data_IF_537405737948
#
_entry.id   IF_537405737948
#
_cell.length_a   1.000
_cell.length_b   1.000
_cell.length_c   1.000
_cell.angle_alpha   90.00
_cell.angle_beta   90.00
_cell.angle_gamma   90.00
#
_symmetry.space_group_name_H-M   'P 1'
#
loop_
_entity.id
_entity.type
_entity.pdbx_description
1 polymer ?
#
# COMPACT_ATOMS: atom_id res chain seq x y z
N UNK A 1 -5.76 25.13 5.03
CA UNK A 1 -5.02 24.03 4.19
C UNK A 1 -4.76 22.97 4.72
N UNK A 2 -4.39 21.94 4.67
CA UNK A 2 -3.16 21.17 5.35
C UNK A 2 -2.95 20.02 4.52
N UNK A 3 -1.91 19.40 4.68
CA UNK A 3 -1.10 18.58 3.69
C UNK A 3 -0.80 17.19 5.10
N UNK A 4 -1.10 15.96 4.17
CA UNK A 4 -0.79 14.24 5.05
C UNK A 4 0.16 13.99 4.23
N UNK A 5 1.23 13.06 4.61
CA UNK A 5 2.29 12.02 3.96
C UNK A 5 1.56 10.66 4.56
N UNK A 6 2.07 10.00 3.74
CA UNK A 6 1.39 8.18 3.95
C UNK A 6 2.63 7.85 2.89
N UNK A 7 2.86 6.44 3.31
CA UNK A 7 3.62 5.74 2.81
C UNK A 7 3.34 4.28 2.99
N UNK A 8 3.60 3.74 1.73
CA UNK A 8 2.80 2.35 1.48
C UNK A 8 3.43 1.13 0.58
N UNK A 9 3.65 0.47 0.14
CA UNK A 9 4.01 -0.66 -0.41
C UNK A 9 2.88 -1.18 -1.35
N UNK A 10 3.94 -1.56 -2.23
CA UNK A 10 3.53 -2.96 -3.81
C UNK A 10 4.19 -3.95 -3.08
N UNK A 11 3.60 -4.65 -2.64
CA UNK A 11 4.90 -6.47 -2.32
C UNK A 11 4.33 -7.32 -2.99
N UNK A 12 5.38 -8.02 -3.53
CA UNK A 12 4.91 -9.40 -4.27
C UNK A 12 5.81 -10.21 -3.80
N UNK A 13 5.66 -11.43 -3.95
CA UNK A 13 6.04 -12.68 -4.22
C UNK A 13 5.94 -13.49 -5.50
N UNK A 14 6.77 -14.56 -5.18
CA UNK A 14 7.02 -15.15 -6.50
C UNK A 14 6.90 -16.70 -6.01
N UNK A 15 6.12 -17.64 -6.16
CA UNK A 15 6.09 -18.93 -6.74
C UNK A 15 5.56 -19.39 -7.71
N UNK A 16 6.24 -20.63 -8.36
CA UNK A 16 6.38 -21.49 -9.33
C UNK A 16 6.30 -21.03 -10.50
N UNK A 17 6.88 -19.51 -10.60
CA UNK A 17 7.17 -18.81 -11.90
C UNK A 17 5.74 -18.16 -11.96
N UNK A 18 4.93 -18.10 -10.91
CA UNK A 18 3.65 -16.82 -10.65
C UNK A 18 4.29 -16.16 -9.57
N UNK A 19 3.66 -14.65 -10.26
CA UNK A 19 3.69 -13.56 -9.26
C UNK A 19 2.01 -13.07 -8.56
N UNK A 20 2.62 -13.15 -7.22
CA UNK A 20 1.51 -12.46 -6.77
C UNK A 20 1.51 -11.26 -5.44
N UNK A 21 0.51 -10.61 -5.77
CA UNK A 21 0.60 -9.00 -5.14
C UNK A 21 -0.40 -9.20 -3.92
N UNK A 22 0.38 -8.55 -2.66
CA UNK A 22 -0.58 -8.09 -1.62
C UNK A 22 -1.58 -7.32 -1.76
N UNK A 23 -2.85 -7.20 -1.40
CA UNK A 23 -4.05 -6.39 -1.26
C UNK A 23 -4.76 -6.59 0.20
N UNK A 24 -5.50 -5.26 0.08
CA UNK A 24 -6.33 -4.96 1.50
C UNK A 24 -7.45 -4.81 1.14
N UNK A 25 -8.79 -5.12 1.94
CA UNK A 25 -9.95 -4.57 1.68
C UNK A 25 -10.14 -4.08 3.31
N UNK A 26 -10.53 -2.40 3.41
CA UNK A 26 -10.60 -1.71 4.83
C UNK A 26 -12.18 -1.91 5.14
N UNK A 27 -11.95 -2.44 6.71
CA UNK A 27 -13.29 -2.61 7.33
C UNK A 27 -14.39 -1.42 7.26
N UNK A 28 -13.33 0.21 7.05
CA UNK A 28 -14.52 1.15 6.81
C UNK A 28 -15.42 1.17 5.54
N UNK A 29 -14.46 1.41 4.59
CA UNK A 29 -15.10 2.15 3.16
C UNK A 29 -15.10 0.87 2.38
N UNK A 30 -14.50 -0.45 2.89
CA UNK A 30 -14.99 -1.96 1.73
C UNK A 30 -14.06 -1.87 0.70
N UNK A 31 -12.90 -0.77 0.41
CA UNK A 31 -12.26 -0.23 -0.82
C UNK A 31 -11.06 -1.54 -1.09
N UNK A 32 -10.67 -2.22 -2.07
CA UNK A 32 -10.04 -2.49 -1.93
C UNK A 32 -8.33 -2.12 -2.80
N UNK A 33 -7.56 -1.67 -1.70
CA UNK A 33 -6.40 -0.93 -1.81
C UNK A 33 -4.95 -1.66 -1.30
N UNK A 34 -3.74 -0.86 -1.99
CA UNK A 34 -2.66 -1.42 -1.48
C UNK A 34 -2.45 -0.52 -0.40
N UNK A 35 -1.51 -1.76 0.95
CA UNK A 35 -1.32 -1.18 2.29
C UNK A 35 -0.51 0.16 2.32
N UNK A 36 -0.85 0.85 3.02
CA UNK A 36 -0.25 2.19 3.45
C UNK A 36 -0.78 3.17 4.48
N UNK A 37 -0.01 4.44 5.36
CA UNK A 37 -1.06 4.74 6.59
C UNK A 37 0.36 5.95 7.20
N UNK A 38 0.12 6.58 7.10
CA UNK A 38 0.55 8.04 7.92
C UNK A 38 2.33 8.24 8.59
N UNK A 39 2.85 8.95 8.33
CA UNK A 39 4.21 8.50 8.66
C UNK A 39 4.15 9.83 9.52
N UNK A 40 4.77 8.72 10.76
CA UNK A 40 4.60 9.57 12.21
C UNK A 40 6.05 10.70 12.42
N UNK A 41 5.44 11.60 11.64
CA UNK A 41 6.75 12.71 11.75
C UNK A 41 7.18 13.53 12.98
N UNK A 42 6.35 13.11 13.92
CA UNK A 42 6.64 13.46 15.61
C UNK A 42 7.63 12.74 15.69
N UNK A 43 7.31 11.58 15.53
CA UNK A 43 8.88 10.43 15.93
C UNK A 43 10.15 10.50 15.07
N UNK A 44 9.77 11.43 14.11
CA UNK A 44 10.96 11.53 12.78
C UNK A 44 10.89 10.18 12.12
N UNK A 45 9.88 9.48 11.48
CA UNK A 45 10.02 8.27 10.94
C UNK A 45 10.43 8.96 9.40
N UNK A 46 11.28 8.08 8.67
CA UNK A 46 11.54 8.34 7.65
C UNK A 46 10.07 7.20 6.41
N UNK A 47 10.08 7.68 5.45
CA UNK A 47 8.94 7.49 4.58
C UNK A 47 9.16 5.94 4.05
N UNK A 48 10.88 5.48 4.28
CA UNK A 48 11.06 4.35 3.78
C UNK A 48 10.47 3.11 5.42
N UNK A 49 10.67 3.34 6.19
CA UNK A 49 10.14 3.13 7.65
C UNK A 49 8.74 2.83 7.71
N UNK A 50 7.70 3.81 7.43
CA UNK A 50 6.98 4.22 7.09
C UNK A 50 6.08 3.23 6.31
N UNK A 51 6.90 3.10 5.58
CA UNK A 51 6.14 2.24 4.52
C UNK A 51 6.02 0.70 4.87
N UNK A 52 7.74 0.16 5.71
CA UNK A 52 7.60 -1.04 5.78
C UNK A 52 6.59 -1.84 7.09
N UNK A 53 6.95 -0.83 8.22
CA UNK A 53 5.73 -0.80 9.21
C UNK A 53 4.60 -0.78 8.83
N UNK A 54 3.70 0.29 7.99
CA UNK A 54 2.27 0.14 7.43
C UNK A 54 2.02 -1.27 6.77
N UNK A 55 3.19 -1.79 6.46
CA UNK A 55 2.84 -3.49 5.36
C UNK A 55 2.92 -3.96 6.52
N UNK A 56 4.32 -3.92 7.64
CA UNK A 56 3.34 -5.31 8.37
C UNK A 56 2.24 -5.06 9.00
N UNK A 57 1.68 -3.93 9.86
CA UNK A 57 0.56 -3.51 10.59
C UNK A 57 -0.36 -3.51 9.97
N UNK A 58 -1.37 -3.51 8.65
CA UNK A 58 -2.27 -3.92 7.98
C UNK A 58 -2.34 -4.86 7.33
N UNK A 59 -1.17 -6.35 7.24
CA UNK A 59 -1.22 -6.88 6.63
C UNK A 59 -0.59 -7.82 7.39
N UNK A 60 0.23 -8.27 8.20
CA UNK A 60 1.49 -8.92 8.57
C UNK A 60 2.14 -9.41 7.98
N UNK A 61 2.35 -8.65 6.58
CA UNK A 61 3.27 -9.19 5.87
C UNK A 61 4.92 -8.63 6.17
N UNK A 62 6.04 -9.11 6.63
CA UNK A 62 7.09 -8.50 6.61
C UNK A 62 7.90 -8.44 5.19
N UNK A 63 8.81 -7.00 4.55
CA UNK A 63 9.30 -7.08 3.23
C UNK A 63 10.07 -5.91 2.96
N UNK A 64 10.54 -6.10 1.87
CA UNK A 64 12.04 -5.09 1.71
C UNK A 64 11.79 -4.67 0.57
N UNK A 65 12.08 -3.42 0.88
CA UNK A 65 11.88 -2.07 -0.39
C UNK A 65 13.00 -2.66 -1.35
N UNK A 66 12.81 -2.18 -2.76
CA UNK A 66 13.17 -2.45 -3.37
C UNK A 66 13.63 -1.19 -4.60
N UNK A 67 12.65 -0.72 -4.65
CA UNK A 67 12.56 0.48 -5.21
C UNK A 67 11.63 1.81 -5.21
N UNK A 68 12.03 2.89 -4.85
CA UNK A 68 10.86 3.82 -4.59
C UNK A 68 9.95 3.99 -6.15
N UNK A 69 8.56 4.54 -6.13
CA UNK A 69 7.82 4.70 -7.21
C UNK A 69 7.32 6.46 -7.37
N UNK A 70 6.65 7.10 -8.37
CA UNK A 70 6.36 8.30 -8.09
C UNK A 70 5.86 8.65 -7.47
N UNK A 71 5.45 9.64 -6.75
CA UNK A 71 4.00 10.15 -5.43
C UNK A 71 2.87 10.10 -6.09
N UNK A 72 2.37 9.83 -5.25
CA UNK A 72 0.46 9.82 -5.93
C UNK A 72 0.38 11.03 -4.56
N UNK A 73 -0.16 12.01 -5.36
CA UNK A 73 -0.77 12.82 -4.62
C UNK A 73 -2.73 13.25 -5.02
N UNK A 74 -3.78 13.41 -3.95
CA UNK A 74 -4.66 14.01 -4.47
C UNK A 74 -5.23 14.86 -3.16
N UNK A 75 -6.08 15.65 -3.35
CA UNK A 75 -6.92 16.15 -2.60
C UNK A 75 -8.46 15.63 -2.46
N UNK A 76 -8.68 15.91 -1.03
CA UNK A 76 -9.95 15.71 -0.28
C UNK A 76 -10.28 16.40 0.52
N UNK A 77 -11.50 16.47 1.07
CA UNK A 77 -12.36 17.53 2.15
C UNK A 77 -12.53 16.85 3.60
N UNK A 78 -12.24 17.18 4.84
CA UNK A 78 -12.69 16.38 5.72
C UNK A 78 -12.86 17.67 6.84
N UNK A 79 -14.06 17.54 7.41
CA UNK A 79 -14.47 18.45 8.52
C UNK A 79 -14.29 19.58 7.89
N UNK A 80 -14.94 19.92 6.36
CA UNK A 80 -14.55 21.86 6.23
C UNK A 80 -13.42 21.80 5.60
N UNK A 81 -12.19 21.08 5.94
CA UNK A 81 -10.85 21.36 5.97
C UNK A 81 -10.76 20.51 4.45
N UNK A 82 -9.68 21.70 3.78
CA UNK A 82 -9.13 20.72 2.60
C UNK A 82 -7.59 20.62 2.60
N UNK A 83 -7.96 18.94 2.32
CA UNK A 83 -6.61 18.22 2.52
C UNK A 83 -5.71 17.74 1.09
N UNK A 84 -4.17 17.79 1.59
CA UNK A 84 -3.77 17.33 0.09
C UNK A 84 -3.13 16.40 0.98
N UNK A 85 -2.90 14.78 0.23
CA UNK A 85 -2.66 13.67 0.75
C UNK A 85 -1.34 13.54 -0.62
N UNK A 86 -0.71 13.18 0.03
CA UNK A 86 0.44 12.36 -0.92
C UNK A 86 1.09 11.10 -0.41
N UNK A 87 0.98 10.32 -0.95
CA UNK A 87 1.26 8.89 -0.13
C UNK A 87 2.83 8.39 -1.54
N UNK A 88 3.81 8.01 -0.65
CA UNK A 88 4.92 7.66 -1.30
C UNK A 88 5.19 5.70 -1.21
N UNK A 89 4.68 5.58 -2.27
CA UNK A 89 4.55 3.96 -2.82
C UNK A 89 6.51 3.21 -3.46
N UNK A 90 5.77 2.28 -2.76
CA UNK A 90 7.84 1.32 -2.43
C UNK A 90 7.51 0.12 -3.44
N UNK A 91 7.79 -0.30 -4.14
CA UNK A 91 8.04 -1.76 -4.72
C UNK A 91 9.07 -2.50 -3.82
N UNK A 92 8.02 -3.74 -2.93
CA UNK A 92 8.98 -4.50 -1.67
C UNK A 92 8.42 -6.23 -2.08
N UNK A 93 9.68 -6.34 -1.99
CA UNK A 93 9.76 -8.00 -1.83
C UNK A 93 9.54 -8.87 -0.27
N UNK A 94 8.42 -9.74 -0.47
CA UNK A 94 8.06 -10.43 0.66
C UNK A 94 9.02 -11.11 1.64
N UNK A 95 9.41 -11.06 2.14
CA UNK A 95 10.63 -11.85 3.19
C UNK A 95 10.11 -12.65 4.35
N UNK A 96 9.05 -12.52 4.35
CA UNK A 96 8.30 -13.03 5.88
C UNK A 96 6.82 -12.70 6.79
N UNK A 97 6.32 -13.19 7.69
CA UNK A 97 5.21 -12.72 8.10
C UNK A 97 4.32 -13.80 7.99
N UNK A 98 2.81 -13.66 8.12
CA UNK A 98 1.67 -14.18 7.67
C UNK A 98 0.40 -12.92 7.60
N UNK A 99 -0.32 -13.22 6.75
CA UNK A 99 -1.26 -12.35 6.75
C UNK A 99 -2.37 -12.90 7.13
N UNK A 100 -2.65 -13.45 7.78
CA UNK A 100 -3.69 -13.48 9.13
C UNK A 100 -3.34 -13.28 10.16
N UNK A 101 -2.18 -12.18 10.41
CA UNK A 101 -1.58 -11.26 11.19
C UNK A 101 -2.01 -9.96 11.21
N UNK A 102 -3.02 -9.64 9.96
CA UNK A 102 -3.33 -8.49 9.59
C UNK A 102 -4.18 -7.66 10.89
N UNK A 103 -3.91 -6.28 11.06
CA UNK A 103 -4.70 -5.49 11.98
C UNK A 103 -6.23 -5.38 11.94
N UNK A 104 -6.66 -5.44 12.72
CA UNK A 104 -8.30 -4.70 12.58
C UNK A 104 -9.23 -3.83 11.62
N UNK A 105 -8.21 -3.11 11.12
CA UNK A 105 -8.75 -1.78 10.04
C UNK A 105 -9.27 -2.74 8.82
N UNK A 106 -8.26 -3.65 8.69
CA UNK A 106 -8.67 -4.67 7.42
C UNK A 106 -9.54 -5.75 7.73
N UNK A 107 -11.05 -5.86 6.89
CA UNK A 107 -11.62 -6.81 7.01
C UNK A 107 -10.68 -8.09 6.17
N UNK A 108 -10.14 -8.01 4.94
CA UNK A 108 -9.41 -9.09 4.04
C UNK A 108 -8.31 -8.84 3.61
N UNK A 109 -7.77 -9.26 3.52
CA UNK A 109 -6.27 -9.46 2.83
C UNK A 109 -5.95 -10.43 2.13
N UNK A 110 -5.14 -10.52 1.04
CA UNK A 110 -5.10 -11.92 0.10
C UNK A 110 -3.93 -11.62 -1.12
N UNK A 111 -3.54 -12.13 -1.34
CA UNK A 111 -2.18 -12.27 -2.25
C UNK A 111 -3.09 -12.70 -3.75
N UNK A 112 -2.98 -11.95 -4.92
CA UNK A 112 -3.64 -11.82 -5.92
C UNK A 112 -2.53 -12.15 -7.17
N UNK A 113 -2.99 -12.97 -7.73
CA UNK A 113 -2.38 -13.73 -8.92
C UNK A 113 -2.26 -12.01 -9.48
N UNK A 114 -0.87 -11.45 -10.22
CA UNK A 114 -0.43 -10.04 -10.99
C UNK A 114 -1.31 -9.69 -11.49
N UNK A 115 -2.05 -10.35 -12.96
CA UNK A 115 -3.25 -9.77 -13.88
C UNK A 115 -4.25 -9.71 -13.16
N UNK A 116 -4.88 -10.00 -11.72
CA UNK A 116 -5.94 -9.80 -11.14
C UNK A 116 -5.94 -8.28 -10.77
N UNK A 117 -5.12 -7.80 -10.25
CA UNK A 117 -4.66 -6.87 -9.76
C UNK A 117 -5.71 -5.63 -10.22
N UNK A 118 -5.45 -5.49 -11.10
CA UNK A 118 -6.43 -3.99 -11.59
C UNK A 118 -7.52 -3.89 -11.47
N UNK A 119 -7.87 -5.39 -12.18
CA UNK A 119 -9.68 -5.52 -11.61
C UNK A 119 -10.36 -5.15 -10.51
N UNK A 120 -9.10 -6.06 -9.16
CA UNK A 120 -9.48 -5.72 -7.83
C UNK A 120 -9.70 -4.15 -7.39
N UNK A 121 -8.63 -3.29 -8.04
CA UNK A 121 -8.87 -2.24 -7.19
C UNK A 121 -9.98 -1.33 -6.66
N UNK A 122 -10.09 -0.68 -6.08
CA UNK A 122 -11.59 -0.01 -6.15
C UNK A 122 -11.26 1.28 -6.43
N UNK A 123 -9.87 2.39 -6.13
CA UNK A 123 -10.08 4.13 -6.63
C UNK A 123 -8.73 3.99 -7.20
N UNK A 124 -9.18 5.22 -8.38
CA UNK A 124 -8.31 5.28 -9.51
C UNK A 124 -6.69 5.65 -9.14
N UNK A 125 -6.77 6.33 -7.94
CA UNK A 125 -5.14 6.32 -7.39
C UNK A 125 -4.34 5.08 -7.19
N UNK A 126 -5.22 4.03 -6.85
CA UNK A 126 -4.19 2.85 -6.68
C UNK A 126 -3.76 2.24 -8.02
N UNK A 127 -4.66 2.45 -8.75
CA UNK A 127 -5.09 1.86 -10.36
C UNK A 127 -3.94 2.41 -11.02
N UNK A 128 -3.61 3.60 -10.80
CA UNK A 128 -2.63 4.93 -11.28
C UNK A 128 -1.37 4.33 -11.20
N UNK A 129 -1.05 3.77 -9.63
CA UNK A 129 0.11 3.68 -9.06
C UNK A 129 0.62 2.05 -9.69
N UNK A 130 -0.47 1.53 -9.53
CA UNK A 130 -0.46 -0.18 -10.39
C UNK A 130 0.21 0.15 -11.77
N UNK A 131 -0.04 0.91 -12.71
CA UNK A 131 0.35 0.86 -14.20
C UNK A 131 1.69 0.86 -14.04
N UNK A 132 2.20 1.74 -12.96
CA UNK A 132 3.66 2.05 -13.09
C UNK A 132 4.42 0.85 -12.68
N UNK A 133 3.78 0.45 -11.11
CA UNK A 133 4.53 -0.73 -10.92
C UNK A 133 4.83 -1.87 -11.36
N UNK A 134 3.52 -2.48 -12.28
CA UNK A 134 3.57 -3.47 -12.49
C UNK A 134 4.23 -4.01 -14.21
N UNK A 135 5.10 -2.84 -14.77
CA UNK A 135 5.88 -2.53 -15.30
C UNK A 135 7.23 -3.50 -14.82
N UNK A 136 7.35 -3.01 -13.49
CA UNK A 136 8.48 -3.20 -13.29
C UNK A 136 8.95 -4.55 -12.58
N UNK A 137 7.76 -5.31 -11.85
CA UNK A 137 7.92 -6.22 -10.91
C UNK A 137 7.61 -7.41 -12.40
N UNK A 138 8.81 -8.23 -12.58
CA UNK A 138 8.76 -9.17 -13.53
C UNK A 138 9.09 -10.72 -12.76
#
# INVERSE_FOLDING_TARGET
MKFEFSAGGIVYKKEEDKIFILVSQHSGHHGWVFPKGLIDKEKGEKKEEAAVREVREETGIEAEIETQLEPVSYWYVWEGEKIKKTVYYFIMRAVGGDISSHDSEMENVEWLPKDQVEGRLTYPSDKKVWKEAQKLIK
#
